data_IF_891357437024
#
_entry.id   IF_891357437024
#
_cell.length_a   1.000
_cell.length_b   1.000
_cell.length_c   1.000
_cell.angle_alpha   90.00
_cell.angle_beta   90.00
_cell.angle_gamma   90.00
#
_symmetry.space_group_name_H-M   'P 1'
#
loop_
_entity.id
_entity.type
_entity.pdbx_description
1 polymer ?
#
# COMPACT_ATOMS: atom_id res chain seq x y z
N UNK A 1 -44.64 -22.87 -55.15
CA UNK A 1 -44.25 -25.00 -54.55
C UNK A 1 -43.71 -24.76 -54.50
N UNK A 2 -42.39 -24.77 -53.87
CA UNK A 2 -41.24 -25.26 -53.95
C UNK A 2 -40.57 -25.86 -52.82
N UNK A 3 -40.20 -26.98 -52.45
CA UNK A 3 -40.05 -27.51 -51.13
C UNK A 3 -37.93 -27.33 -51.24
N UNK A 4 -37.57 -27.18 -50.00
CA UNK A 4 -36.25 -27.46 -49.98
C UNK A 4 -35.92 -27.04 -48.44
N UNK A 5 -35.41 -28.89 -47.23
CA UNK A 5 -35.26 -28.39 -46.09
C UNK A 5 -33.95 -28.20 -45.96
N UNK A 6 -33.39 -26.79 -44.96
CA UNK A 6 -31.76 -26.60 -44.78
C UNK A 6 -31.71 -26.65 -43.54
N UNK A 7 -30.60 -27.46 -43.17
CA UNK A 7 -30.42 -28.01 -41.80
C UNK A 7 -29.23 -26.94 -41.55
N UNK A 8 -29.38 -26.57 -40.36
CA UNK A 8 -28.89 -25.63 -39.50
C UNK A 8 -27.64 -25.93 -38.80
N UNK A 9 -26.07 -25.45 -39.51
CA UNK A 9 -25.16 -25.92 -38.38
C UNK A 9 -24.56 -25.19 -37.67
N UNK A 10 -24.38 -25.42 -36.39
CA UNK A 10 -24.12 -24.62 -35.46
C UNK A 10 -22.50 -24.24 -35.40
N UNK A 11 -22.46 -22.76 -35.34
CA UNK A 11 -21.18 -21.74 -35.62
C UNK A 11 -19.85 -22.42 -34.21
N UNK A 12 -18.88 -22.58 -35.08
CA UNK A 12 -17.67 -22.61 -34.24
C UNK A 12 -17.38 -21.16 -33.29
N UNK A 13 -17.49 -21.38 -31.92
CA UNK A 13 -16.76 -20.12 -31.20
C UNK A 13 -14.82 -20.03 -31.06
N UNK A 14 -14.28 -19.41 -31.35
CA UNK A 14 -12.92 -19.28 -31.49
C UNK A 14 -12.89 -18.39 -30.27
N UNK A 15 -11.50 -19.62 -29.53
CA UNK A 15 -11.15 -19.08 -28.37
C UNK A 15 -9.93 -17.73 -28.57
N UNK A 16 -10.35 -16.84 -27.61
CA UNK A 16 -9.33 -15.93 -27.49
C UNK A 16 -8.42 -15.72 -26.32
N UNK A 17 -6.99 -16.13 -26.33
CA UNK A 17 -6.29 -16.01 -24.83
C UNK A 17 -6.90 -15.08 -23.86
N UNK A 18 -7.03 -15.60 -22.98
CA UNK A 18 -7.09 -14.87 -21.22
C UNK A 18 -5.60 -14.43 -20.78
N UNK A 19 -5.85 -12.84 -21.01
CA UNK A 19 -4.23 -12.39 -20.27
C UNK A 19 -4.22 -12.57 -18.72
N UNK A 20 -4.04 -13.40 -18.27
CA UNK A 20 -3.55 -14.00 -16.66
C UNK A 20 -3.40 -12.34 -15.91
N UNK A 21 -3.78 -12.03 -15.31
CA UNK A 21 -3.43 -11.18 -13.99
C UNK A 21 -2.57 -11.79 -12.81
N UNK A 22 -1.47 -11.59 -12.93
CA UNK A 22 -0.02 -12.07 -11.82
C UNK A 22 -0.33 -10.77 -11.10
N UNK A 23 -1.09 -11.30 -9.98
CA UNK A 23 -0.70 -9.88 -8.77
C UNK A 23 0.00 -11.15 -8.64
N UNK A 24 1.56 -9.83 -8.18
CA UNK A 24 2.54 -10.37 -6.90
C UNK A 24 2.12 -9.31 -5.60
N UNK A 25 0.63 -9.87 -5.04
CA UNK A 25 0.51 -9.22 -3.82
C UNK A 25 1.12 -9.65 -2.64
N UNK A 26 2.51 -10.56 -2.63
CA UNK A 26 2.97 -11.11 -1.39
C UNK A 26 2.92 -10.34 -0.12
N UNK A 27 1.69 -10.14 0.22
CA UNK A 27 1.75 -9.88 1.58
C UNK A 27 0.30 -10.05 2.67
N UNK A 28 0.35 -11.87 2.44
CA UNK A 28 -0.57 -12.66 3.37
C UNK A 28 -2.06 -11.78 3.95
N UNK A 29 -3.15 -12.21 2.96
CA UNK A 29 -4.50 -12.96 3.47
C UNK A 29 -4.25 -13.99 4.47
N UNK A 30 -4.95 -14.33 5.53
CA UNK A 30 -4.77 -15.21 6.58
C UNK A 30 -6.31 -15.15 7.18
N UNK A 31 -7.22 -16.27 6.74
CA UNK A 31 -8.79 -16.25 6.78
C UNK A 31 -9.75 -16.06 7.99
N UNK A 32 -10.61 -15.56 8.22
CA UNK A 32 -11.67 -15.96 9.37
C UNK A 32 -12.04 -17.36 10.53
N UNK A 33 -11.91 -17.00 11.70
CA UNK A 33 -12.58 -17.44 12.57
C UNK A 33 -12.92 -19.01 12.70
N UNK A 34 -13.46 -19.80 14.20
CA UNK A 34 -14.44 -18.76 14.71
C UNK A 34 -14.32 -18.76 16.36
N UNK A 35 -14.73 -18.08 17.46
CA UNK A 35 -15.02 -17.96 18.58
C UNK A 35 -15.50 -19.33 19.66
N UNK A 36 -14.89 -19.29 20.34
CA UNK A 36 -15.58 -19.65 21.47
C UNK A 36 -15.51 -19.36 22.85
N UNK A 37 -16.25 -19.23 24.02
CA UNK A 37 -16.02 -18.51 25.03
C UNK A 37 -15.88 -19.78 26.00
N UNK A 38 -14.99 -19.64 27.16
CA UNK A 38 -14.85 -20.13 28.56
C UNK A 38 -14.21 -19.46 29.18
N UNK A 39 -14.20 -19.26 30.65
CA UNK A 39 -13.59 -18.52 31.62
C UNK A 39 -12.65 -19.60 32.58
N UNK A 40 -11.32 -19.37 32.88
CA UNK A 40 -10.83 -19.81 33.36
C UNK A 40 -9.50 -19.62 33.80
N UNK A 41 -9.09 -18.87 34.64
CA UNK A 41 -7.84 -19.08 35.70
C UNK A 41 -6.40 -19.05 35.00
N UNK A 42 -5.90 -17.94 35.47
CA UNK A 42 -4.23 -18.15 35.45
C UNK A 42 -3.33 -19.27 35.52
N UNK A 43 -2.52 -19.95 35.16
CA UNK A 43 -1.10 -20.04 35.18
C UNK A 43 -0.60 -20.69 33.69
N UNK A 44 0.53 -20.08 33.34
CA UNK A 44 2.01 -20.52 32.67
C UNK A 44 2.09 -20.94 30.97
N UNK A 45 3.01 -21.20 30.69
CA UNK A 45 3.42 -20.56 29.70
C UNK A 45 3.28 -21.02 28.29
N UNK A 46 2.64 -20.41 26.94
CA UNK A 46 2.36 -20.87 25.96
C UNK A 46 3.54 -20.61 24.95
N UNK A 47 4.67 -21.81 24.96
CA UNK A 47 5.72 -21.99 23.63
C UNK A 47 4.76 -22.54 22.77
N UNK A 48 3.45 -22.05 22.22
CA UNK A 48 2.83 -22.61 20.59
C UNK A 48 4.31 -22.24 19.51
N UNK A 49 3.81 -23.19 18.35
CA UNK A 49 4.76 -22.85 17.45
C UNK A 49 4.02 -21.27 16.62
N UNK A 50 3.18 -21.21 16.99
CA UNK A 50 2.47 -20.28 16.13
C UNK A 50 3.22 -18.64 16.89
N UNK A 51 3.15 -18.92 18.26
CA UNK A 51 4.10 -17.78 19.10
C UNK A 51 5.54 -17.69 18.72
N UNK A 52 5.84 -18.80 18.36
CA UNK A 52 7.36 -18.29 17.65
C UNK A 52 7.76 -17.83 16.65
N UNK A 53 6.47 -18.69 15.78
CA UNK A 53 6.34 -18.01 14.30
C UNK A 53 6.37 -16.38 14.00
N UNK A 54 5.29 -16.10 14.49
CA UNK A 54 5.09 -14.62 15.06
C UNK A 54 6.23 -13.73 15.61
N UNK A 55 7.23 -14.32 16.47
CA UNK A 55 8.11 -13.40 17.29
C UNK A 55 9.07 -13.26 16.01
N UNK A 56 9.46 -14.90 15.46
CA UNK A 56 10.21 -14.63 14.18
C UNK A 56 10.05 -14.07 13.19
N UNK A 57 8.57 -13.83 12.87
CA UNK A 57 8.33 -12.59 12.04
C UNK A 57 8.55 -11.05 12.13
N UNK A 58 8.52 -10.87 13.88
CA UNK A 58 8.08 -9.67 14.06
C UNK A 58 9.98 -9.39 14.11
N UNK A 59 10.85 -10.17 14.52
CA UNK A 59 12.61 -9.71 14.48
C UNK A 59 12.31 -10.02 12.95
N UNK A 60 11.79 -10.69 12.28
CA UNK A 60 12.40 -10.84 10.26
C UNK A 60 12.27 -9.28 9.83
N UNK A 61 11.12 -8.73 10.51
CA UNK A 61 10.23 -7.52 10.06
C UNK A 61 10.78 -5.92 11.00
N UNK A 62 11.81 -6.41 11.69
CA UNK A 62 11.89 -4.98 12.54
C UNK A 62 10.87 -4.75 13.51
N UNK A 63 10.18 -5.37 13.92
CA UNK A 63 8.50 -5.11 14.46
C UNK A 63 9.36 -5.51 16.55
N UNK A 64 10.28 -5.16 17.17
CA UNK A 64 10.58 -5.14 18.07
C UNK A 64 9.88 -3.73 18.78
N UNK A 65 9.26 -4.15 20.07
CA UNK A 65 8.58 -1.98 20.58
C UNK A 65 9.07 -0.85 20.27
N UNK A 66 10.58 -1.36 20.08
CA UNK A 66 11.75 -0.19 19.78
C UNK A 66 11.18 0.01 17.98
N UNK A 67 10.23 -0.24 17.18
CA UNK A 67 9.96 -0.14 15.39
C UNK A 67 8.72 0.81 15.65
N UNK A 68 8.14 1.31 16.57
CA UNK A 68 7.07 2.42 16.69
C UNK A 68 7.92 3.88 17.41
N UNK A 69 7.22 4.49 16.77
CA UNK A 69 7.61 6.12 17.31
C UNK A 69 5.94 6.29 18.09
N UNK A 70 6.03 7.39 18.79
CA UNK A 70 4.42 7.89 19.18
C UNK A 70 4.79 9.30 19.77
N UNK A 71 3.33 10.14 18.39
CA UNK A 71 3.70 11.57 19.26
C UNK A 71 2.33 11.85 19.14
N UNK A 72 1.84 12.58 20.01
CA UNK A 72 0.55 13.10 20.30
C UNK A 72 -0.65 12.23 19.99
N UNK A 73 -0.03 10.89 20.33
CA UNK A 73 -1.70 9.67 20.83
C UNK A 73 -1.40 9.40 19.49
N UNK A 74 -0.04 9.37 18.26
CA UNK A 74 -0.24 8.83 16.76
C UNK A 74 0.69 8.43 16.59
N UNK A 75 1.07 7.13 16.42
CA UNK A 75 1.85 5.99 15.74
C UNK A 75 2.72 5.91 14.75
N UNK A 76 3.79 5.89 14.54
CA UNK A 76 4.67 5.70 13.40
C UNK A 76 5.42 4.53 12.80
N UNK A 77 5.80 4.48 12.33
CA UNK A 77 7.17 3.54 11.90
C UNK A 77 8.29 4.05 11.80
N UNK A 78 9.40 3.71 12.51
CA UNK A 78 10.58 4.15 12.98
C UNK A 78 11.42 4.23 11.75
N UNK A 79 11.26 2.84 10.77
CA UNK A 79 11.83 3.50 9.70
C UNK A 79 11.36 3.93 8.85
N UNK A 80 10.09 4.71 8.68
CA UNK A 80 9.29 5.28 7.76
C UNK A 80 9.42 7.08 8.28
N UNK A 81 10.14 7.04 9.60
CA UNK A 81 10.49 8.24 10.44
C UNK A 81 11.60 8.78 10.02
N UNK A 82 12.62 7.76 9.82
CA UNK A 82 13.90 7.84 9.73
C UNK A 82 14.13 8.50 8.34
N UNK A 83 13.71 7.13 7.32
CA UNK A 83 13.68 7.69 5.64
C UNK A 83 13.39 9.03 5.76
N UNK A 84 12.02 9.51 6.20
CA UNK A 84 11.87 11.22 5.66
C UNK A 84 13.11 11.63 6.01
N UNK A 85 13.71 11.80 7.05
CA UNK A 85 15.10 12.70 7.30
C UNK A 85 16.43 12.08 6.92
N UNK A 86 16.74 11.29 6.03
CA UNK A 86 17.43 10.69 5.33
C UNK A 86 17.78 11.18 4.41
N UNK A 87 19.46 11.55 4.12
CA UNK A 87 19.71 11.92 2.43
C UNK A 87 18.91 10.80 1.19
N UNK A 88 19.03 11.61 0.35
CA UNK A 88 18.35 11.22 -0.90
C UNK A 88 18.58 9.60 -1.40
N UNK A 89 17.74 8.68 -1.20
CA UNK A 89 17.73 7.23 -1.44
C UNK A 89 18.25 7.08 -3.35
N UNK A 90 18.29 8.74 -3.68
CA UNK A 90 18.89 8.27 -5.33
C UNK A 90 20.06 7.82 -4.99
N UNK A 91 20.80 8.05 -4.03
CA UNK A 91 22.50 7.90 -3.72
C UNK A 91 22.56 6.73 -3.01
N UNK A 92 23.74 5.79 -2.94
CA UNK A 92 23.69 5.27 -1.84
C UNK A 92 24.50 5.65 -0.62
N UNK A 93 24.35 5.01 0.18
CA UNK A 93 24.05 5.35 1.72
C UNK A 93 25.89 6.03 1.55
N UNK A 94 26.36 6.61 2.15
CA UNK A 94 27.99 6.90 2.75
C UNK A 94 28.26 5.83 3.22
N UNK A 95 29.00 5.42 3.12
CA UNK A 95 29.55 3.87 4.47
C UNK A 95 29.27 2.89 3.78
N UNK A 96 28.75 2.38 2.56
CA UNK A 96 27.60 1.42 2.36
C UNK A 96 29.32 0.05 1.42
N UNK A 97 30.55 0.29 2.13
CA UNK A 97 31.64 -0.30 1.20
C UNK A 97 31.66 -1.41 1.22
N UNK A 98 30.59 -2.68 0.95
CA UNK A 98 30.54 -4.09 0.93
C UNK A 98 29.00 -4.23 0.07
N UNK A 99 27.91 -3.23 -0.29
CA UNK A 99 26.67 -4.03 -0.46
C UNK A 99 26.76 -3.32 -2.26
N UNK A 100 26.32 -5.06 -2.62
CA UNK A 100 25.95 -5.10 -4.28
C UNK A 100 24.88 -4.49 -4.38
N UNK A 101 23.95 -4.11 -3.17
CA UNK A 101 22.34 -3.78 -3.00
C UNK A 101 22.37 -2.62 -4.05
N UNK A 102 21.42 -2.37 -5.11
CA UNK A 102 21.35 -1.30 -5.61
C UNK A 102 20.16 -0.07 -5.19
N UNK A 103 20.62 1.07 -4.05
CA UNK A 103 19.37 1.51 -3.81
C UNK A 103 18.86 2.54 -4.27
N UNK A 104 18.97 2.81 -5.48
CA UNK A 104 18.47 3.55 -6.18
C UNK A 104 17.06 3.23 -6.85
N UNK A 105 16.04 3.37 -7.17
CA UNK A 105 15.17 2.34 -7.35
C UNK A 105 14.68 3.27 -8.71
N UNK A 106 15.18 4.23 -9.41
CA UNK A 106 15.41 4.16 -10.84
C UNK A 106 15.18 3.40 -11.93
N UNK A 107 16.52 2.84 -11.66
CA UNK A 107 16.60 1.66 -13.20
C UNK A 107 15.11 0.41 -13.26
N UNK A 108 15.36 0.15 -12.10
CA UNK A 108 14.58 -1.15 -11.77
C UNK A 108 12.80 -0.45 -12.76
N UNK A 109 12.70 0.49 -12.38
CA UNK A 109 11.10 1.13 -12.37
C UNK A 109 11.33 1.39 -14.11
N UNK A 110 12.80 2.06 -14.78
CA UNK A 110 12.64 2.61 -16.27
C UNK A 110 12.80 1.38 -16.90
N UNK A 111 13.41 0.10 -16.10
CA UNK A 111 13.51 -1.39 -17.53
C UNK A 111 11.99 -1.35 -17.58
N UNK A 112 11.68 -1.84 -16.04
CA UNK A 112 10.21 -2.14 -16.28
C UNK A 112 9.02 -1.51 -17.11
N UNK A 113 9.31 -0.25 -16.87
CA UNK A 113 8.51 0.89 -17.90
C UNK A 113 8.59 0.47 -19.26
N UNK A 114 9.78 -0.19 -19.87
CA UNK A 114 10.37 0.03 -20.81
C UNK A 114 9.74 -1.32 -21.32
N UNK A 115 9.86 -2.36 -20.63
CA UNK A 115 9.05 -3.80 -20.79
C UNK A 115 7.64 -3.56 -20.83
N UNK A 116 6.85 -2.95 -20.40
CA UNK A 116 5.42 -2.34 -20.44
C UNK A 116 5.24 -2.33 -21.82
N UNK A 117 5.90 -0.95 -21.75
CA UNK A 117 6.05 -0.11 -23.40
C UNK A 117 6.23 -1.35 -24.61
N UNK A 118 6.99 -2.43 -24.73
CA UNK A 118 7.51 -2.92 -25.62
C UNK A 118 5.81 -4.61 -26.23
N UNK A 119 5.43 -4.03 -24.46
CA UNK A 119 4.06 -4.86 -24.71
C UNK A 119 2.91 -3.80 -24.97
N UNK A 120 3.05 -2.75 -25.24
CA UNK A 120 1.88 -1.76 -25.57
C UNK A 120 0.77 -1.70 -24.01
N UNK A 121 1.70 -2.06 -23.04
CA UNK A 121 0.77 -1.68 -22.06
C UNK A 121 1.80 -0.46 -21.32
N UNK A 122 0.49 0.15 -21.24
CA UNK A 122 0.43 1.55 -20.26
C UNK A 122 1.02 1.51 -18.59
N UNK A 123 1.97 2.20 -17.97
CA UNK A 123 2.42 2.00 -16.91
C UNK A 123 2.27 3.39 -16.40
N UNK A 124 1.11 3.38 -15.23
CA UNK A 124 0.96 4.54 -14.15
C UNK A 124 1.58 4.34 -13.26
N UNK A 125 2.47 5.50 -12.56
CA UNK A 125 3.10 4.78 -11.71
C UNK A 125 2.89 6.02 -10.30
N UNK A 126 2.24 5.39 -8.80
CA UNK A 126 2.11 6.34 -7.69
C UNK A 126 2.66 6.14 -6.68
N UNK A 127 3.66 6.84 -6.83
CA UNK A 127 4.65 7.17 -5.30
C UNK A 127 3.54 7.85 -4.35
N UNK A 128 3.34 6.39 -2.81
CA UNK A 128 2.49 6.36 -2.13
C UNK A 128 3.75 7.09 -0.86
N UNK A 129 4.19 8.09 -0.47
CA UNK A 129 4.40 8.77 0.68
C UNK A 129 4.03 8.58 2.28
N UNK A 130 4.92 7.44 3.14
CA UNK A 130 4.78 7.25 4.29
C UNK A 130 4.02 8.12 5.29
N UNK A 131 3.26 7.38 6.52
CA UNK A 131 2.63 8.49 7.14
C UNK A 131 3.56 9.05 7.82
N UNK A 132 4.60 8.84 7.87
CA UNK A 132 5.66 9.86 8.12
C UNK A 132 6.00 10.95 8.03
N UNK A 133 5.28 11.08 6.32
CA UNK A 133 5.38 12.11 5.54
C UNK A 133 4.72 13.48 6.23
N UNK A 134 3.61 13.36 6.63
CA UNK A 134 2.29 14.09 7.50
C UNK A 134 2.22 13.91 8.81
N UNK A 135 3.48 14.03 9.86
CA UNK A 135 3.17 13.82 11.33
C UNK A 135 2.26 15.00 11.51
N UNK A 136 1.45 14.41 12.91
CA UNK A 136 -0.04 14.88 13.26
C UNK A 136 0.68 16.68 13.34
N UNK A 137 -0.37 17.74 13.03
CA UNK A 137 0.19 19.03 13.57
C UNK A 137 1.09 19.78 12.95
N UNK A 138 1.81 19.00 11.65
CA UNK A 138 2.61 19.61 10.55
C UNK A 138 1.82 20.52 9.29
N UNK A 139 1.97 21.75 9.06
CA UNK A 139 1.84 22.46 7.72
C UNK A 139 2.29 22.25 6.55
N UNK A 140 3.68 21.72 6.72
CA UNK A 140 4.77 21.05 5.89
C UNK A 140 4.74 19.67 5.81
N UNK A 141 4.94 19.14 4.95
CA UNK A 141 5.36 18.10 5.23
C UNK A 141 6.57 17.18 4.98
N UNK A 142 7.05 16.60 5.58
CA UNK A 142 8.35 15.84 5.85
C UNK A 142 9.10 14.75 4.80
N UNK A 143 9.55 15.21 3.74
CA UNK A 143 9.62 14.25 2.70
C UNK A 143 11.25 14.24 2.46
N UNK A 144 11.70 12.95 2.23
CA UNK A 144 13.23 12.18 2.17
C UNK A 144 13.47 13.68 0.84
N UNK A 145 15.03 13.90 0.96
CA UNK A 145 15.30 14.69 0.17
C UNK A 145 15.52 14.17 -1.57
N UNK A 146 15.59 13.11 -1.65
CA UNK A 146 15.46 12.17 -3.04
C UNK A 146 14.00 12.37 -3.51
N UNK A 147 12.91 12.87 -2.60
CA UNK A 147 11.59 12.90 -3.18
C UNK A 147 11.20 13.59 -4.30
N UNK A 148 11.29 14.54 -4.76
CA UNK A 148 11.22 15.71 -5.39
C UNK A 148 11.69 15.91 -6.58
N UNK A 149 13.25 15.49 -6.63
CA UNK A 149 13.77 14.80 -7.70
C UNK A 149 13.43 13.66 -8.84
N UNK A 150 13.22 12.53 -7.65
CA UNK A 150 12.69 11.19 -8.02
C UNK A 150 11.05 11.57 -8.78
N UNK A 151 10.40 11.85 -8.62
CA UNK A 151 9.21 12.32 -9.56
C UNK A 151 9.78 13.09 -11.00
N UNK A 152 10.54 14.22 -10.47
CA UNK A 152 11.03 15.08 -11.77
C UNK A 152 12.06 14.11 -12.80
N UNK A 153 12.92 13.40 -12.27
CA UNK A 153 13.39 12.02 -13.14
C UNK A 153 12.53 11.15 -14.21
N UNK A 154 11.80 10.60 -13.14
CA UNK A 154 10.86 10.11 -13.64
C UNK A 154 9.64 10.45 -15.09
N UNK A 155 9.14 11.88 -14.54
CA UNK A 155 8.44 12.70 -15.72
C UNK A 155 9.54 13.41 -16.77
N UNK A 156 10.38 13.85 -16.76
CA UNK A 156 11.01 14.51 -17.52
C UNK A 156 11.77 14.29 -18.46
N UNK A 157 12.81 12.43 -17.73
CA UNK A 157 14.00 12.26 -18.44
C UNK A 157 13.38 11.15 -18.97
N UNK A 158 12.36 10.43 -17.90
CA UNK A 158 12.10 8.86 -18.59
C UNK A 158 10.18 8.66 -19.17
N UNK A 159 9.48 10.03 -19.66
CA UNK A 159 8.34 10.37 -20.03
C UNK A 159 7.67 9.13 -19.06
N UNK A 160 7.57 9.00 -17.90
CA UNK A 160 6.80 7.64 -17.19
C UNK A 160 5.51 9.30 -16.26
N UNK A 161 4.12 8.57 -16.58
CA UNK A 161 3.36 8.93 -16.42
C UNK A 161 3.00 8.74 -14.69
N UNK A 162 3.52 9.76 -14.09
CA UNK A 162 3.64 9.68 -12.31
C UNK A 162 2.23 10.79 -11.71
N UNK A 163 1.71 9.70 -11.47
CA UNK A 163 0.61 10.32 -10.32
C UNK A 163 0.87 10.48 -9.20
N UNK A 164 1.14 11.97 -9.02
CA UNK A 164 1.67 12.22 -7.34
C UNK A 164 0.76 12.58 -6.15
N UNK A 165 0.64 12.05 -5.74
CA UNK A 165 -0.40 12.06 -4.31
C UNK A 165 -0.04 13.00 -3.20
N UNK A 166 0.96 13.04 -3.16
CA UNK A 166 1.05 13.79 -1.83
C UNK A 166 0.95 15.19 -1.84
N UNK A 167 0.08 15.91 -2.49
CA UNK A 167 -0.55 17.76 -2.41
C UNK A 167 -1.90 17.26 -2.01
N UNK A 168 -2.89 15.77 -2.68
CA UNK A 168 -3.84 15.64 -1.86
C UNK A 168 -3.88 15.54 -0.70
N UNK A 169 -2.46 14.40 -0.19
CA UNK A 169 -2.69 14.22 1.41
C UNK A 169 -2.36 15.09 2.55
N UNK A 170 -1.52 16.40 1.77
CA UNK A 170 -1.96 17.72 2.30
C UNK A 170 -2.43 18.60 2.67
N UNK A 171 -3.44 18.22 1.53
CA UNK A 171 -5.05 19.12 1.56
C UNK A 171 -5.90 18.58 1.97
N UNK A 172 -5.57 17.32 2.50
CA UNK A 172 -6.52 17.31 3.58
C UNK A 172 -6.29 17.10 4.85
N UNK A 173 -4.56 16.74 5.13
CA UNK A 173 -4.19 17.33 6.80
C UNK A 173 -4.91 18.73 6.97
N UNK A 174 -4.54 19.85 6.15
CA UNK A 174 -5.00 21.08 6.35
C UNK A 174 -6.22 21.32 6.12
N UNK A 175 -7.10 20.44 5.98
CA UNK A 175 -8.67 20.68 6.34
C UNK A 175 -8.90 19.87 7.71
N UNK A 176 -8.35 19.37 8.02
CA UNK A 176 -8.40 18.44 9.58
C UNK A 176 -8.87 17.26 9.09
N UNK A 177 -8.98 16.42 8.12
CA UNK A 177 -8.96 15.33 7.41
C UNK A 177 -7.43 14.34 7.75
N UNK A 178 -7.91 13.09 8.32
CA UNK A 178 -6.68 12.10 8.54
C UNK A 178 -6.28 11.53 7.42
N UNK A 179 -5.74 11.48 6.82
CA UNK A 179 -5.07 10.90 5.56
C UNK A 179 -4.93 9.16 5.63
N UNK A 180 -4.23 8.96 6.94
CA UNK A 180 -3.75 7.67 7.27
C UNK A 180 -4.58 7.29 9.14
N UNK A 181 -4.15 6.46 9.67
CA UNK A 181 -4.97 5.61 10.50
C UNK A 181 -4.17 5.90 11.64
N UNK A 182 -4.66 6.09 12.76
CA UNK A 182 -3.79 6.58 14.29
C UNK A 182 -2.85 5.65 14.27
N UNK A 183 -3.25 4.40 14.36
CA UNK A 183 -2.24 3.34 15.39
C UNK A 183 -1.88 2.67 14.65
N UNK A 184 -2.04 2.34 13.10
CA UNK A 184 -1.66 1.79 11.63
C UNK A 184 -0.87 2.53 11.23
N UNK A 185 0.11 1.73 10.40
CA UNK A 185 1.11 2.25 9.12
C UNK A 185 -0.24 2.90 8.32
N UNK A 186 -1.45 2.33 7.96
CA UNK A 186 -1.76 2.44 6.37
C UNK A 186 -2.48 3.35 6.50
N UNK A 187 -3.04 3.94 5.19
CA UNK A 187 -4.05 5.25 5.38
C UNK A 187 -5.47 5.03 6.01
N UNK A 188 -6.25 5.79 6.02
CA UNK A 188 -7.49 6.10 6.30
C UNK A 188 -8.60 5.53 5.41
N UNK A 189 -9.71 4.82 5.32
CA UNK A 189 -10.27 4.56 4.37
C UNK A 189 -10.80 5.69 3.08
N UNK A 190 -10.93 7.04 4.43
CA UNK A 190 -11.35 7.90 3.55
C UNK A 190 -10.02 9.08 2.99
N UNK A 191 -8.89 8.32 3.08
CA UNK A 191 -7.66 8.40 2.44
C UNK A 191 -7.47 7.82 1.07
N UNK A 192 -7.95 6.44 1.52
CA UNK A 192 -7.69 5.39 0.16
C UNK A 192 -8.90 6.04 -0.66
N UNK A 193 -10.14 6.33 -0.40
CA UNK A 193 -11.41 6.98 -1.42
C UNK A 193 -10.95 8.38 -2.32
N UNK A 194 -10.32 8.90 -1.41
CA UNK A 194 -9.89 10.15 -2.27
C UNK A 194 -8.51 10.53 -3.19
N UNK A 195 -7.24 9.17 -3.20
CA UNK A 195 -6.51 8.81 -3.78
C UNK A 195 -7.24 8.13 -4.86
N UNK A 196 -7.80 6.73 -4.60
CA UNK A 196 -8.45 6.34 -5.65
C UNK A 196 -9.64 7.27 -6.96
N UNK A 197 -10.07 8.28 -6.39
CA UNK A 197 -10.31 9.29 -7.37
C UNK A 197 -10.03 10.05 -7.97
N UNK A 198 -8.61 10.75 -7.24
CA UNK A 198 -7.87 11.61 -7.78
C UNK A 198 -6.90 10.39 -9.03
N UNK A 199 -6.68 9.25 -8.94
CA UNK A 199 -5.83 8.26 -9.81
C UNK A 199 -6.87 7.99 -11.04
N UNK A 200 -8.13 7.97 -10.51
CA UNK A 200 -9.69 7.55 -11.73
C UNK A 200 -9.72 9.22 -12.64
N UNK A 201 -9.63 10.37 -11.75
CA UNK A 201 -9.69 11.47 -12.39
C UNK A 201 -8.33 11.53 -13.48
N UNK A 202 -6.73 11.66 -13.10
CA UNK A 202 -5.78 11.80 -13.95
C UNK A 202 -5.63 10.72 -14.94
N UNK A 203 -6.05 9.40 -15.12
CA UNK A 203 -5.41 8.69 -15.47
C UNK A 203 -6.73 7.93 -16.79
N UNK A 204 -7.61 8.42 -16.90
CA UNK A 204 -9.22 8.34 -17.65
C UNK A 204 -8.85 6.63 -17.81
N UNK A 205 -8.63 6.12 -16.76
CA UNK A 205 -8.80 4.43 -16.36
C UNK A 205 -9.76 4.17 -16.86
N UNK A 206 -10.45 2.81 -17.58
CA UNK A 206 -11.47 2.79 -17.99
C UNK A 206 -12.27 2.05 -16.81
N UNK A 207 -13.61 2.68 -16.34
CA UNK A 207 -13.99 2.41 -15.14
C UNK A 207 -15.04 1.05 -15.47
N UNK A 208 -14.41 -0.06 -14.70
CA UNK A 208 -15.47 -1.03 -14.81
C UNK A 208 -16.85 -1.00 -15.28
N UNK A 209 -17.27 -1.99 -16.08
CA UNK A 209 -18.88 -1.62 -16.43
C UNK A 209 -19.85 -1.53 -16.03
N UNK A 210 -19.72 -2.98 -14.59
CA UNK A 210 -20.33 -2.96 -13.52
C UNK A 210 -20.20 -2.12 -12.14
N UNK A 211 -21.37 -1.25 -11.50
CA UNK A 211 -21.20 -0.33 -11.12
C UNK A 211 -21.28 -1.63 -9.43
N UNK A 212 -20.20 -0.87 -8.20
CA UNK A 212 -20.14 -1.53 -7.61
C UNK A 212 -21.35 -0.80 -6.21
N UNK A 213 -21.74 -1.72 -5.72
CA UNK A 213 -21.86 -1.13 -4.05
C UNK A 213 -21.18 -0.71 -3.12
N UNK A 214 -20.87 0.76 -2.61
CA UNK A 214 -20.23 0.83 -1.22
C UNK A 214 -20.76 1.10 -0.17
N UNK A 215 -20.66 0.12 1.05
CA UNK A 215 -21.50 0.11 1.96
C UNK A 215 -20.74 0.89 3.40
N UNK A 216 -20.94 1.76 4.58
CA UNK A 216 -20.36 1.98 5.33
C UNK A 216 -20.55 1.32 6.60
N UNK A 217 -19.25 0.88 6.68
CA UNK A 217 -19.14 -0.04 8.11
C UNK A 217 -18.51 0.60 9.15
N UNK A 218 -18.84 0.60 10.65
CA UNK A 218 -18.20 1.30 11.76
C UNK A 218 -17.25 -0.09 11.99
N UNK A 219 -15.95 -0.16 12.14
CA UNK A 219 -15.23 -1.42 12.53
C UNK A 219 -14.16 -1.17 13.88
N UNK A 220 -14.26 -1.57 14.60
CA UNK A 220 -13.07 -1.74 15.39
C UNK A 220 -11.52 -2.54 15.26
N UNK A 221 -10.25 -2.25 15.20
CA UNK A 221 -9.54 -3.28 15.29
C UNK A 221 -8.16 -2.30 15.53
N UNK A 222 -7.07 -3.45 15.79
CA UNK A 222 -5.96 -3.13 16.46
C UNK A 222 -5.08 -3.09 15.19
N UNK A 223 -4.32 -1.62 15.34
CA UNK A 223 -3.57 -1.48 14.23
C UNK A 223 -2.36 -1.94 13.98
N UNK A 224 -1.51 -2.29 13.32
CA UNK A 224 -0.43 -2.95 13.35
C UNK A 224 0.54 -2.46 14.44
N UNK A 225 0.79 -0.83 14.36
CA UNK A 225 1.94 -0.28 15.32
C UNK A 225 1.55 -0.11 16.69
N UNK A 226 0.04 -0.64 16.60
CA UNK A 226 -0.56 -0.93 17.94
C UNK A 226 -0.21 -2.04 18.63
N UNK A 227 -0.18 -3.02 17.35
CA UNK A 227 0.17 -4.45 18.27
C UNK A 227 1.58 -4.88 18.36
N UNK A 228 2.59 -4.43 17.38
CA UNK A 228 3.47 -3.91 17.53
C UNK A 228 4.01 -3.56 19.03
N UNK A 229 3.37 -2.01 19.12
CA UNK A 229 4.17 -1.19 20.71
C UNK A 229 3.63 -2.62 21.81
N UNK A 230 2.10 -2.63 22.12
CA UNK A 230 1.92 -3.87 22.97
C UNK A 230 0.51 -2.70 23.54
N UNK A 231 -0.08 -4.24 24.40
CA UNK A 231 -1.48 -3.82 24.81
C UNK A 231 -1.71 -2.04 25.36
N UNK A 232 -2.74 -1.21 25.27
CA UNK A 232 -3.08 0.17 25.59
C UNK A 232 -3.52 0.65 24.28
N UNK A 233 -4.43 0.31 23.02
CA UNK A 233 -4.48 1.00 21.93
C UNK A 233 -5.76 0.24 21.51
N UNK A 234 -6.95 1.19 21.74
CA UNK A 234 -7.90 0.30 20.09
C UNK A 234 -8.45 1.93 19.25
N UNK A 235 -8.02 1.44 18.06
CA UNK A 235 -8.90 2.23 17.16
C UNK A 235 -10.14 2.37 16.62
N UNK A 236 -10.67 3.27 16.46
CA UNK A 236 -12.43 2.67 15.92
C UNK A 236 -12.76 3.85 14.68
N UNK A 237 -12.36 2.93 13.49
CA UNK A 237 -12.77 3.34 12.15
C UNK A 237 -13.97 3.39 11.83
N UNK A 238 -14.10 4.74 11.60
CA UNK A 238 -15.54 5.07 11.03
C UNK A 238 -15.26 5.84 9.23
N UNK A 239 -16.09 5.45 8.56
CA UNK A 239 -15.92 5.65 6.98
C UNK A 239 -17.46 6.30 6.56
#
# INVERSE_FOLDING_TARGET
MAAKEETNSPRRFRWLPLVGLVVLGLGAMFFLGPSFNERGTSDNPDGSSFGRLADQLRGLFGFDSDGVITRDGQLYLRQDVQHVHRRSFLASPQGSGSSTRNWNPLPAITDFHQQLKDRGIRLILLPLPSKATLPDGAIEPVVNEGYYEFIRILKSEHQIEVVDVLPLLVSMSTQGESPFLRGDSHWSPKGMARVARLVADRTSVQLPISAYETIDRKLTLTGDLAQVRGPGYEDQITS
#
